data_IF_261965163993
#
_entry.id   IF_261965163993
#
_cell.length_a   1.000
_cell.length_b   1.000
_cell.length_c   1.000
_cell.angle_alpha   90.00
_cell.angle_beta   90.00
_cell.angle_gamma   90.00
#
_symmetry.space_group_name_H-M   'P 1'
#
loop_
_entity.id
_entity.type
_entity.pdbx_description
1 polymer ?
#
# COMPACT_ATOMS: atom_id res chain seq x y z
N UNK A 1 24.05 12.29 3.20
CA UNK A 1 23.07 12.89 2.38
C UNK A 1 24.07 14.17 2.42
N UNK A 2 25.12 14.10 2.16
CA UNK A 2 26.51 15.44 1.82
C UNK A 2 26.94 15.29 0.26
N UNK A 3 26.84 13.73 -0.41
CA UNK A 3 26.43 13.79 -1.72
C UNK A 3 25.20 14.60 -2.49
N UNK A 4 24.32 14.53 -1.96
CA UNK A 4 23.02 15.01 -2.49
C UNK A 4 23.08 16.70 -2.10
N UNK A 5 23.75 17.00 -0.94
CA UNK A 5 24.06 18.70 -0.52
C UNK A 5 24.86 18.83 -2.01
N UNK A 6 25.50 18.70 -1.86
CA UNK A 6 26.82 18.34 -3.24
C UNK A 6 26.34 18.74 -4.60
N UNK A 7 25.32 18.33 -5.20
CA UNK A 7 24.76 18.10 -5.93
C UNK A 7 23.78 19.17 -6.02
N UNK A 8 23.68 20.25 -5.03
CA UNK A 8 22.51 20.95 -5.12
C UNK A 8 20.91 20.68 -4.57
N UNK A 9 20.78 19.31 -4.97
CA UNK A 9 19.56 18.54 -4.17
C UNK A 9 19.21 19.67 -2.99
N UNK A 10 17.68 19.89 -3.43
CA UNK A 10 16.97 20.90 -2.28
C UNK A 10 15.59 19.73 -1.83
N UNK A 11 15.19 19.09 -2.86
CA UNK A 11 13.75 18.01 -2.87
C UNK A 11 14.19 16.49 -3.30
N UNK A 12 13.52 15.66 -1.91
CA UNK A 12 13.72 14.52 -2.29
C UNK A 12 12.53 13.84 -2.64
N UNK A 13 12.35 12.52 -3.48
CA UNK A 13 11.31 12.04 -3.17
C UNK A 13 11.53 10.68 -2.80
N UNK A 14 10.86 10.07 -1.89
CA UNK A 14 11.29 8.25 -1.62
C UNK A 14 10.36 7.63 -2.98
N UNK A 15 10.66 6.60 -3.55
CA UNK A 15 10.26 5.83 -4.45
C UNK A 15 10.95 4.43 -4.63
N UNK A 16 10.09 3.11 -4.69
CA UNK A 16 10.38 1.93 -4.74
C UNK A 16 9.88 1.16 -2.87
N UNK A 17 10.07 0.08 -2.96
CA UNK A 17 9.95 -1.18 -2.31
C UNK A 17 10.78 -0.99 -1.20
N UNK A 18 10.87 -0.91 -0.02
CA UNK A 18 11.88 -0.95 0.69
C UNK A 18 11.63 -2.40 1.89
N UNK A 19 12.01 -3.39 1.59
CA UNK A 19 12.10 -4.56 3.21
C UNK A 19 12.78 -3.84 3.99
N UNK A 20 11.88 -4.40 5.21
CA UNK A 20 12.58 -3.75 6.64
C UNK A 20 13.70 -4.71 6.76
N UNK A 21 15.26 -4.05 6.86
CA UNK A 21 16.46 -3.92 6.52
C UNK A 21 17.09 -4.67 8.32
N UNK A 22 17.82 -5.60 7.64
CA UNK A 22 18.49 -5.99 9.25
C UNK A 22 19.67 -5.03 9.46
N UNK A 23 19.25 -4.19 10.81
CA UNK A 23 20.16 -3.00 10.76
C UNK A 23 21.35 -4.01 11.45
N UNK A 24 22.70 -3.85 10.97
CA UNK A 24 24.26 -3.66 11.51
C UNK A 24 24.61 -3.07 11.67
N UNK A 25 24.66 -2.66 12.86
CA UNK A 25 25.13 -1.21 13.42
C UNK A 25 26.67 -1.13 13.29
N UNK A 26 27.45 -2.70 13.32
CA UNK A 26 28.83 -2.87 13.67
C UNK A 26 29.38 -1.64 12.04
N UNK A 27 28.68 -1.78 10.58
CA UNK A 27 29.22 -0.96 9.56
C UNK A 27 28.97 0.47 9.29
N UNK A 28 27.81 1.02 10.55
CA UNK A 28 27.51 2.33 10.30
C UNK A 28 29.03 3.02 10.46
N UNK A 29 29.16 4.02 9.47
CA UNK A 29 29.99 5.51 9.51
C UNK A 29 29.67 6.10 10.83
N UNK A 30 30.66 7.20 12.13
CA UNK A 30 30.37 7.20 13.11
C UNK A 30 29.31 8.40 12.96
N UNK A 31 29.16 9.08 12.26
CA UNK A 31 28.02 10.46 11.58
C UNK A 31 27.22 9.79 11.27
N UNK A 32 26.39 8.37 10.69
CA UNK A 32 25.52 8.23 10.73
C UNK A 32 24.95 7.17 11.74
N UNK A 33 25.94 6.79 13.05
CA UNK A 33 25.06 6.02 13.87
C UNK A 33 24.00 6.52 14.65
N UNK A 34 23.89 7.66 15.00
CA UNK A 34 23.16 8.48 15.59
C UNK A 34 21.68 8.32 14.79
N UNK A 35 21.33 8.80 13.47
CA UNK A 35 19.88 8.42 12.49
C UNK A 35 19.95 7.03 12.58
N UNK A 36 20.66 6.04 12.48
CA UNK A 36 20.75 4.41 12.44
C UNK A 36 20.03 4.28 13.94
N UNK A 37 20.35 4.40 14.71
CA UNK A 37 19.71 3.92 16.14
C UNK A 37 18.36 4.67 16.24
N UNK A 38 18.08 5.90 16.19
CA UNK A 38 16.63 6.41 16.66
C UNK A 38 15.64 5.05 15.24
N UNK A 39 16.01 5.24 14.14
CA UNK A 39 15.38 4.41 13.15
C UNK A 39 15.38 2.89 13.56
N UNK A 40 16.13 2.41 13.79
CA UNK A 40 16.08 1.11 14.63
C UNK A 40 15.11 0.76 15.78
N UNK A 41 15.58 2.22 16.63
CA UNK A 41 14.47 2.49 18.20
C UNK A 41 12.38 2.52 17.84
N UNK A 42 12.65 2.83 16.17
CA UNK A 42 11.25 3.33 15.82
C UNK A 42 11.08 1.73 14.83
N UNK A 43 11.50 1.36 13.95
CA UNK A 43 10.93 -0.36 13.74
C UNK A 43 10.94 -1.31 14.66
N UNK A 44 11.00 -1.10 16.11
CA UNK A 44 10.96 -2.11 17.13
C UNK A 44 9.19 -2.00 17.58
N UNK A 45 8.76 -0.61 16.80
CA UNK A 45 7.37 -0.32 17.51
C UNK A 45 6.26 -0.09 15.71
N UNK A 46 6.88 -0.61 14.72
CA UNK A 46 6.23 -0.16 13.90
C UNK A 46 6.87 -0.26 12.32
N UNK A 47 6.78 -0.46 11.12
CA UNK A 47 7.18 0.14 9.99
C UNK A 47 7.32 1.80 10.03
N UNK A 48 5.40 2.34 9.91
CA UNK A 48 5.22 3.66 10.03
C UNK A 48 5.91 4.58 10.64
N UNK A 49 6.41 3.90 11.90
CA UNK A 49 6.91 5.01 12.79
C UNK A 49 8.74 4.69 12.24
N UNK A 50 8.88 4.18 11.68
CA UNK A 50 10.57 4.11 11.16
C UNK A 50 10.67 5.23 9.86
N UNK A 51 9.51 4.66 9.07
CA UNK A 51 9.12 5.65 7.79
C UNK A 51 9.45 7.38 8.16
N UNK A 52 8.31 7.42 9.41
CA UNK A 52 8.35 9.02 9.59
C UNK A 52 9.69 9.46 10.41
N UNK A 53 10.42 8.83 10.99
CA UNK A 53 11.97 9.24 11.42
C UNK A 53 12.62 9.35 10.74
N UNK A 54 12.84 8.47 9.47
CA UNK A 54 13.29 8.39 7.93
C UNK A 54 13.33 10.22 7.22
N UNK A 55 11.83 10.42 7.33
CA UNK A 55 11.47 11.61 6.97
C UNK A 55 12.16 12.56 7.94
N UNK A 56 11.85 12.97 9.23
CA UNK A 56 12.40 14.11 10.19
C UNK A 56 13.87 14.09 9.86
N UNK A 57 14.71 13.52 9.56
CA UNK A 57 15.84 13.14 9.52
C UNK A 57 15.97 13.96 8.26
N UNK A 58 16.05 13.87 6.94
CA UNK A 58 15.89 13.83 5.90
C UNK A 58 15.56 16.26 5.94
N UNK A 59 14.39 16.26 6.76
CA UNK A 59 13.79 17.51 6.77
C UNK A 59 14.84 18.07 7.74
N UNK A 60 15.17 17.20 9.01
CA UNK A 60 16.14 18.37 10.02
C UNK A 60 17.41 18.48 9.04
N UNK A 61 17.63 17.71 8.06
CA UNK A 61 18.93 18.46 6.83
C UNK A 61 18.56 18.94 5.87
N UNK A 62 17.97 20.02 5.78
CA UNK A 62 17.02 20.89 5.11
C UNK A 62 16.66 20.52 3.37
N UNK A 63 15.70 18.76 3.73
CA UNK A 63 15.18 18.36 2.17
C UNK A 63 14.15 18.77 2.48
N UNK A 64 13.40 18.99 1.48
CA UNK A 64 12.03 19.40 1.07
C UNK A 64 11.58 17.68 0.76
N UNK A 65 10.34 17.31 1.09
CA UNK A 65 9.97 15.34 1.12
C UNK A 65 8.73 16.11 0.09
N UNK A 66 9.12 15.44 -1.14
CA UNK A 66 8.02 15.59 -1.84
C UNK A 66 7.42 14.38 -2.48
N UNK A 67 5.71 13.95 -2.24
CA UNK A 67 5.30 12.60 -2.47
C UNK A 67 5.44 12.10 -3.72
N UNK A 68 4.85 11.08 -4.15
CA UNK A 68 5.40 10.52 -5.85
C UNK A 68 4.27 10.83 -5.97
N UNK A 69 2.82 10.71 -5.33
CA UNK A 69 1.98 11.58 -6.45
C UNK A 69 1.83 13.11 -6.76
N UNK A 70 2.92 13.60 -6.18
CA UNK A 70 2.76 15.18 -6.75
C UNK A 70 3.69 15.13 -7.63
N UNK A 71 4.58 14.30 -8.16
CA UNK A 71 5.48 14.39 -9.10
C UNK A 71 4.25 13.65 -10.20
N UNK A 72 4.02 12.40 -10.00
CA UNK A 72 3.54 11.75 -11.06
C UNK A 72 1.50 11.38 -10.88
N UNK A 73 0.82 12.71 -10.86
CA UNK A 73 -0.57 12.74 -10.62
C UNK A 73 -1.47 11.83 -11.10
N UNK A 74 -1.18 11.39 -11.55
CA UNK A 74 -1.55 9.84 -13.02
C UNK A 74 -1.60 8.75 -12.16
N UNK A 75 -0.90 8.99 -10.95
CA UNK A 75 -0.61 7.40 -10.29
C UNK A 75 -2.11 7.27 -9.50
N UNK A 76 -2.91 8.59 -8.62
CA UNK A 76 -3.95 8.56 -8.14
C UNK A 76 -4.96 8.53 -8.96
N UNK A 77 -5.75 7.99 -9.80
CA UNK A 77 -6.84 7.87 -10.59
C UNK A 77 -7.77 8.64 -9.61
N UNK A 78 -8.91 9.24 -10.58
CA UNK A 78 -10.50 9.36 -9.71
C UNK A 78 -10.77 8.66 -9.56
N UNK A 79 -11.96 8.47 -8.37
CA UNK A 79 -13.38 7.71 -7.95
C UNK A 79 -13.94 7.60 -9.02
N UNK A 80 -13.88 6.51 -8.92
CA UNK A 80 -15.55 5.55 -10.00
C UNK A 80 -14.94 3.78 -10.14
N UNK A 81 -15.19 3.23 -11.28
CA UNK A 81 -15.49 2.55 -11.91
C UNK A 81 -14.50 2.39 -13.31
N UNK A 82 -13.05 1.81 -12.87
CA UNK A 82 -12.25 1.80 -13.79
C UNK A 82 -12.39 0.69 -15.23
N UNK A 83 -13.07 -0.64 -14.53
CA UNK A 83 -13.27 -1.58 -15.81
C UNK A 83 -14.60 -1.60 -16.13
N UNK A 84 -14.83 -2.29 -17.06
CA UNK A 84 -16.23 -2.31 -18.05
C UNK A 84 -17.27 -3.26 -17.02
N UNK A 85 -16.44 -4.64 -16.18
CA UNK A 85 -17.37 -4.67 -14.66
C UNK A 85 -17.70 -3.77 -14.01
N UNK A 86 -18.73 -4.11 -13.26
CA UNK A 86 -19.22 -2.87 -12.30
C UNK A 86 -19.82 -3.82 -10.83
N UNK A 87 -19.29 -2.94 -9.72
CA UNK A 87 -19.69 -3.81 -8.24
C UNK A 87 -21.33 -4.45 -8.61
N UNK A 88 -21.33 -5.41 -7.99
CA UNK A 88 -22.96 -5.82 -7.64
C UNK A 88 -23.38 -5.00 -6.17
N UNK A 89 -24.33 -5.09 -5.81
CA UNK A 89 -25.19 -5.13 -4.46
C UNK A 89 -24.61 -5.53 -3.11
N UNK A 90 -23.60 -6.69 -3.71
CA UNK A 90 -22.85 -7.63 -2.52
C UNK A 90 -22.09 -6.95 -2.52
N UNK A 91 -21.04 -6.70 -3.71
CA UNK A 91 -20.04 -5.95 -3.17
C UNK A 91 -19.75 -4.89 -2.78
N UNK A 92 -21.14 -3.95 -2.83
CA UNK A 92 -20.56 -3.03 -2.14
C UNK A 92 -21.13 -2.81 -1.14
N UNK A 93 -21.71 -3.72 -0.31
CA UNK A 93 -21.91 -4.17 1.09
C UNK A 93 -20.69 -4.70 1.70
N UNK A 94 -19.79 -5.73 0.81
CA UNK A 94 -18.64 -5.90 1.32
C UNK A 94 -17.12 -5.35 1.46
N UNK A 95 -17.22 -4.03 0.25
CA UNK A 95 -16.44 -2.89 0.41
C UNK A 95 -16.57 -2.08 1.86
N UNK A 96 -18.20 -2.31 2.13
CA UNK A 96 -18.33 -1.19 3.64
C UNK A 96 -17.68 -1.94 4.56
N UNK A 97 -18.59 -3.24 4.75
CA UNK A 97 -17.38 -4.29 5.59
C UNK A 97 -15.85 -3.85 5.84
N UNK A 98 -15.28 -3.80 4.45
CA UNK A 98 -14.10 -3.87 4.15
C UNK A 98 -13.37 -2.79 5.18
N UNK A 99 -13.90 -1.41 4.89
CA UNK A 99 -13.30 -0.27 5.35
C UNK A 99 -13.35 -0.16 6.90
N UNK A 100 -14.53 -0.87 7.84
CA UNK A 100 -14.48 -1.01 9.15
C UNK A 100 -13.13 -2.29 9.43
N UNK A 101 -12.93 -3.30 8.39
CA UNK A 101 -11.85 -4.09 9.45
C UNK A 101 -10.49 -3.63 8.12
N UNK A 102 -10.17 -2.55 7.51
CA UNK A 102 -9.07 -1.96 7.77
C UNK A 102 -8.84 -0.87 8.25
N UNK A 103 -9.73 -0.05 8.59
CA UNK A 103 -9.50 0.83 9.84
C UNK A 103 -9.03 -0.17 10.88
N UNK A 104 -9.71 -1.55 11.68
CA UNK A 104 -9.00 -2.03 12.75
C UNK A 104 -7.36 -2.87 12.59
N UNK A 105 -7.34 -3.16 11.70
CA UNK A 105 -6.12 -3.43 11.04
C UNK A 105 -5.14 -2.73 10.54
N UNK A 106 -4.85 -1.21 10.17
CA UNK A 106 -4.53 0.00 10.21
C UNK A 106 -4.36 0.33 11.61
N UNK A 107 -5.27 0.97 12.30
CA UNK A 107 -5.35 1.27 14.02
C UNK A 107 -4.12 0.31 14.89
N UNK A 108 -4.05 -1.26 14.47
CA UNK A 108 -3.24 -1.71 15.32
C UNK A 108 -1.60 -2.35 14.42
N UNK A 109 -1.06 -1.36 13.12
CA UNK A 109 -0.65 -1.38 12.35
C UNK A 109 -0.20 -2.84 11.20
N UNK A 110 -1.06 -3.67 11.99
CA UNK A 110 -0.89 -4.78 11.13
C UNK A 110 -0.66 -5.13 10.02
N UNK A 111 -1.59 -4.35 8.70
CA UNK A 111 -1.27 -4.19 7.24
C UNK A 111 -2.60 -3.04 6.85
N UNK A 112 -2.66 -3.08 5.42
CA UNK A 112 -3.57 -2.11 4.57
C UNK A 112 -4.10 -2.72 3.77
N UNK A 113 -4.73 -4.09 3.69
CA UNK A 113 -5.24 -4.61 2.86
C UNK A 113 -6.01 -5.80 3.55
N UNK A 114 -7.11 -6.38 2.76
CA UNK A 114 -7.64 -7.24 3.17
C UNK A 114 -8.72 -8.03 1.95
N UNK A 115 -9.36 -9.39 1.97
CA UNK A 115 -10.11 -10.18 1.59
C UNK A 115 -11.29 -9.72 2.31
N UNK A 116 -12.96 -9.65 1.87
CA UNK A 116 -14.19 -10.11 2.02
C UNK A 116 -14.76 -10.95 0.62
N UNK A 117 -15.87 -11.64 1.70
CA UNK A 117 -17.24 -12.45 1.13
C UNK A 117 -17.92 -12.36 1.68
N UNK A 118 -19.17 -11.91 1.42
CA UNK A 118 -20.49 -11.68 1.93
C UNK A 118 -20.48 -11.71 3.31
N UNK A 119 -20.11 -10.27 3.78
CA UNK A 119 -19.53 -9.64 4.61
C UNK A 119 -18.30 -10.27 5.70
N UNK A 120 -17.88 -11.40 5.36
CA UNK A 120 -16.89 -11.81 6.13
C UNK A 120 -15.70 -11.59 5.32
N UNK A 121 -14.41 -11.29 6.92
CA UNK A 121 -13.11 -11.05 6.55
C UNK A 121 -12.78 -12.06 6.22
N UNK A 122 -12.24 -12.56 5.47
CA UNK A 122 -11.64 -14.14 4.83
C UNK A 122 -10.00 -13.88 4.57
N UNK A 123 -9.46 -13.27 4.66
CA UNK A 123 -7.56 -12.67 4.94
C UNK A 123 -7.85 -11.28 4.95
N UNK A 124 -6.41 -11.13 5.75
CA UNK A 124 -6.17 -9.81 5.95
C UNK A 124 -4.38 -9.82 5.65
N UNK A 125 -4.01 -8.60 5.54
CA UNK A 125 -2.44 -8.52 4.89
C UNK A 125 -2.10 -8.19 6.29
N UNK A 126 -0.39 -9.03 6.40
CA UNK A 126 0.39 -8.98 7.51
C UNK A 126 1.48 -8.59 6.98
N UNK A 127 2.81 -8.42 7.72
CA UNK A 127 4.40 -8.46 7.62
C UNK A 127 4.57 -9.26 6.24
N UNK A 128 4.03 -10.32 5.85
CA UNK A 128 4.04 -10.93 4.95
C UNK A 128 3.63 -10.58 3.55
N UNK A 129 3.12 -9.58 3.33
CA UNK A 129 2.62 -8.66 2.54
C UNK A 129 1.26 -9.28 1.47
N UNK A 130 0.81 -8.77 1.36
CA UNK A 130 -0.42 -8.68 0.08
C UNK A 130 0.04 -9.80 -0.92
N UNK A 131 0.73 -10.50 -1.75
CA UNK A 131 1.31 -11.31 -2.42
C UNK A 131 0.69 -12.55 -1.78
N UNK A 132 1.90 -12.75 -0.22
CA UNK A 132 1.68 -14.12 0.47
C UNK A 132 0.30 -14.59 0.79
N UNK A 133 -0.29 -13.20 1.18
CA UNK A 133 -1.95 -13.23 1.67
C UNK A 133 -3.01 -13.55 0.33
N UNK A 134 -2.60 -13.44 -0.87
CA UNK A 134 -3.94 -13.50 -2.25
C UNK A 134 -2.78 -15.19 -2.25
N UNK A 135 -1.99 -16.06 -2.22
CA UNK A 135 -1.68 -16.58 -2.71
C UNK A 135 -2.25 -17.45 -1.56
N UNK A 136 -2.39 -17.67 -0.40
CA UNK A 136 -2.73 -18.39 0.74
C UNK A 136 -4.11 -18.63 0.73
N UNK A 137 -5.03 -17.01 0.18
CA UNK A 137 -6.37 -17.38 0.09
C UNK A 137 -7.01 -18.12 -1.47
N UNK A 138 -5.66 -18.01 -2.11
CA UNK A 138 -5.98 -19.11 -3.69
C UNK A 138 -6.67 -20.66 -3.54
N UNK A 139 -6.46 -20.97 -2.16
CA UNK A 139 -6.19 -22.37 -1.66
C UNK A 139 -7.74 -22.54 -0.42
N UNK A 140 -8.47 -21.51 -0.71
CA UNK A 140 -9.83 -21.56 0.51
C UNK A 140 -10.85 -22.50 0.37
N UNK A 141 -11.50 -23.04 1.09
CA UNK A 141 -12.32 -24.71 0.76
C UNK A 141 -13.96 -23.84 0.40
N UNK A 142 -13.81 -22.50 1.16
CA UNK A 142 -15.56 -21.91 0.66
C UNK A 142 -15.65 -21.75 -0.66
N UNK A 143 -14.60 -21.79 -1.95
CA UNK A 143 -14.38 -21.35 -3.38
C UNK A 143 -14.44 -20.68 -3.83
N UNK A 144 -15.26 -19.09 -4.64
CA UNK A 144 -14.48 -18.10 -5.34
C UNK A 144 -15.85 -16.86 -4.92
N UNK A 145 -15.24 -15.99 -5.23
CA UNK A 145 -16.07 -14.62 -5.32
C UNK A 145 -15.66 -13.83 -3.97
N UNK A 146 -15.91 -12.56 -3.52
CA UNK A 146 -15.87 -11.98 -2.70
C UNK A 146 -14.77 -10.30 -3.24
N UNK A 147 -14.25 -9.37 -2.62
CA UNK A 147 -13.46 -8.50 -3.08
C UNK A 147 -11.85 -8.91 -2.00
N UNK A 148 -11.01 -7.88 -2.87
CA UNK A 148 -9.64 -7.32 -2.46
C UNK A 148 -9.96 -5.57 -2.08
N UNK A 149 -9.40 -5.89 -1.20
CA UNK A 149 -9.92 -4.17 -1.10
C UNK A 149 -8.01 -3.93 0.17
N UNK A 150 -8.00 -2.26 -0.59
CA UNK A 150 -7.03 -1.71 -0.18
C UNK A 150 -6.90 -0.40 0.43
N UNK A 151 -6.14 0.04 1.25
CA UNK A 151 -6.52 1.84 1.98
C UNK A 151 -5.25 2.11 2.63
N UNK A 152 -4.98 3.35 3.02
CA UNK A 152 -3.91 3.72 3.49
C UNK A 152 -3.95 3.23 5.23
N UNK A 153 -3.03 3.13 6.04
CA UNK A 153 -3.35 3.17 7.69
C UNK A 153 -3.93 4.16 8.15
N UNK A 154 -4.48 4.57 9.06
CA UNK A 154 -5.00 5.88 9.47
C UNK A 154 -3.66 6.68 10.64
N UNK A 155 -3.44 7.48 10.05
CA UNK A 155 -2.05 8.32 10.67
C UNK A 155 -0.91 8.25 9.89
N UNK A 156 -1.03 7.02 8.87
CA UNK A 156 0.02 6.71 7.50
C UNK A 156 0.94 8.33 6.76
N UNK A 157 1.93 8.88 6.81
CA UNK A 157 2.54 9.55 6.00
C UNK A 157 2.51 9.42 4.75
N UNK A 158 1.67 9.74 3.82
CA UNK A 158 1.31 9.29 2.50
C UNK A 158 2.27 10.11 1.74
N UNK A 159 3.07 11.15 2.07
CA UNK A 159 4.27 11.67 1.43
C UNK A 159 4.81 10.58 0.72
N UNK A 160 5.55 9.50 1.77
CA UNK A 160 6.54 8.29 1.24
C UNK A 160 5.94 6.91 1.39
N UNK A 161 4.72 6.65 1.60
CA UNK A 161 4.05 5.13 2.22
C UNK A 161 2.27 5.24 1.61
N UNK A 162 2.38 5.58 -0.14
CA UNK A 162 0.80 5.29 -0.72
C UNK A 162 0.90 3.86 -0.85
N UNK A 163 -0.17 3.30 -0.25
CA UNK A 163 -0.43 1.67 -0.69
C UNK A 163 -0.31 1.72 -1.94
N UNK A 164 -0.02 0.73 -3.06
CA UNK A 164 -0.07 0.47 -4.24
C UNK A 164 -0.66 -0.61 -4.82
N UNK A 165 -1.66 -1.01 -6.09
CA UNK A 165 -1.44 -1.89 -7.17
C UNK A 165 -1.11 -1.76 -8.01
N UNK A 166 -1.08 -2.68 -9.06
CA UNK A 166 -0.63 -3.08 -10.16
C UNK A 166 -0.99 -4.20 -11.33
N UNK A 167 -0.54 -4.39 -12.57
CA UNK A 167 -0.70 -5.44 -12.88
C UNK A 167 -0.88 -6.80 -11.89
N UNK A 168 0.06 -7.21 -11.63
CA UNK A 168 0.43 -8.08 -11.11
C UNK A 168 -0.49 -8.46 -9.64
N UNK A 169 -1.12 -7.33 -8.85
CA UNK A 169 -2.17 -7.57 -7.99
C UNK A 169 -3.26 -8.00 -8.81
N UNK A 170 -4.05 -7.62 -9.83
CA UNK A 170 -5.10 -8.11 -10.41
C UNK A 170 -5.12 -9.49 -10.94
N UNK A 171 -3.72 -9.85 -11.47
CA UNK A 171 -3.53 -11.26 -11.70
C UNK A 171 -3.94 -12.27 -10.01
N UNK A 172 -3.12 -11.66 -9.63
CA UNK A 172 -3.22 -12.32 -8.15
C UNK A 172 -4.35 -12.62 -7.47
N UNK A 173 -5.69 -11.57 -7.80
CA UNK A 173 -6.79 -11.55 -7.07
C UNK A 173 -7.41 -12.46 -7.88
N UNK A 174 -7.63 -12.51 -9.01
CA UNK A 174 -7.93 -13.57 -10.11
C UNK A 174 -7.97 -14.82 -9.54
N UNK A 175 -6.41 -14.97 -9.18
CA UNK A 175 -5.82 -16.24 -9.22
C UNK A 175 -6.67 -16.89 -7.90
N UNK A 176 -7.01 -16.05 -6.86
CA UNK A 176 -7.11 -16.04 -5.56
C UNK A 176 -8.77 -16.54 -5.54
N UNK A 177 -9.49 -15.94 -6.71
CA UNK A 177 -10.87 -16.30 -7.05
C UNK A 177 -11.69 -15.01 -7.00
N UNK A 178 -11.51 -13.95 -6.53
CA UNK A 178 -11.44 -13.16 -6.14
C UNK A 178 -12.52 -12.14 -7.13
N UNK A 179 -13.57 -11.44 -6.88
CA UNK A 179 -14.25 -10.94 -7.67
C UNK A 179 -13.81 -9.16 -8.75
N UNK A 180 -13.27 -8.70 -7.69
CA UNK A 180 -13.30 -7.23 -7.55
C UNK A 180 -11.62 -6.92 -6.84
N UNK A 181 -11.38 -5.91 -7.17
CA UNK A 181 -10.54 -4.78 -6.12
C UNK A 181 -11.54 -3.43 -5.76
N UNK A 182 -10.81 -3.01 -5.01
CA UNK A 182 -11.72 -1.79 -4.03
C UNK A 182 -10.64 -0.97 -3.42
N UNK A 183 -9.90 0.29 -4.03
CA UNK A 183 -9.10 0.96 -3.51
C UNK A 183 -9.86 2.35 -3.06
N UNK A 184 -9.24 2.88 -1.47
CA UNK A 184 -9.47 4.30 -1.42
C UNK A 184 -9.32 5.80 -2.35
N UNK A 185 -9.82 6.46 -2.87
CA UNK A 185 -9.60 7.22 -3.57
C UNK A 185 -8.88 8.65 -2.51
N UNK A 186 -7.51 8.55 -3.68
CA UNK A 186 -6.63 9.46 -3.24
C UNK A 186 -5.36 8.82 -2.42
N UNK A 187 -5.55 7.73 -1.69
CA UNK A 187 -4.95 6.86 -1.02
C UNK A 187 -4.36 5.71 -1.29
N UNK A 188 -4.73 5.21 -2.84
CA UNK A 188 -3.84 4.06 -3.23
C UNK A 188 -3.11 4.32 -4.70
N UNK A 189 -2.14 3.99 -4.70
CA UNK A 189 -1.79 4.43 -6.19
C UNK A 189 -1.90 3.14 -7.09
N UNK A 190 -2.09 3.77 -8.68
CA UNK A 190 -2.12 2.41 -9.51
C UNK A 190 -1.20 2.73 -10.56
N UNK A 191 -0.10 1.61 -10.61
CA UNK A 191 0.92 1.54 -11.55
C UNK A 191 0.47 0.86 -12.24
N UNK A 192 1.18 1.07 -14.04
CA UNK A 192 0.92 1.25 -14.36
C UNK A 192 -0.65 1.00 -15.57
N UNK A 193 -1.24 2.43 -15.07
CA UNK A 193 -3.03 2.25 -14.91
C UNK A 193 -3.40 1.94 -16.32
N UNK A 194 -2.80 1.85 -17.75
CA UNK A 194 -3.61 0.93 -18.50
C UNK A 194 -3.53 -0.29 -18.87
N UNK A 195 -2.35 -1.13 -18.75
CA UNK A 195 -2.14 -2.39 -18.49
C UNK A 195 -2.95 -3.12 -17.19
N UNK A 196 -2.62 -2.10 -16.17
CA UNK A 196 -3.62 -2.64 -15.07
C UNK A 196 -5.38 -2.43 -15.12
N UNK A 197 -5.96 -1.83 -15.47
CA UNK A 197 -7.25 -1.93 -16.07
C UNK A 197 -7.20 -3.33 -17.04
N UNK A 198 -6.43 -3.11 -18.11
CA UNK A 198 -6.62 -3.72 -19.43
C UNK A 198 -6.75 -5.84 -18.65
N UNK A 199 -5.73 -5.94 -17.75
CA UNK A 199 -5.48 -7.08 -17.14
C UNK A 199 -7.03 -7.24 -16.39
N UNK A 200 -7.54 -5.74 -15.24
CA UNK A 200 -8.74 -6.21 -14.85
C UNK A 200 -9.99 -6.39 -15.70
N UNK A 201 -10.25 -5.73 -16.98
CA UNK A 201 -10.75 -6.48 -17.75
C UNK A 201 -10.98 -7.97 -18.24
N UNK A 202 -9.67 -8.54 -18.98
CA UNK A 202 -9.64 -9.47 -19.70
C UNK A 202 -9.74 -10.52 -18.29
N UNK A 203 -9.91 -10.42 -17.25
CA UNK A 203 -9.62 -11.68 -16.06
C UNK A 203 -11.33 -11.34 -15.54
N UNK A 204 -12.05 -10.37 -15.91
CA UNK A 204 -13.46 -10.06 -15.48
C UNK A 204 -13.28 -9.83 -13.86
N UNK A 205 -11.90 -8.72 -13.41
CA UNK A 205 -12.25 -8.11 -11.91
C UNK A 205 -12.55 -6.72 -12.08
N UNK A 206 -13.35 -6.57 -11.61
CA UNK A 206 -13.83 -4.99 -11.33
C UNK A 206 -12.88 -4.87 -10.35
N UNK A 207 -12.70 -2.50 -10.82
CA UNK A 207 -11.82 -2.02 -10.07
C UNK A 207 -12.01 -1.01 -9.77
N UNK A 208 -12.70 -0.62 -8.69
CA UNK A 208 -13.29 0.53 -7.92
C UNK A 208 -12.50 1.29 -7.05
N UNK A 209 -12.38 2.80 -7.43
CA UNK A 209 -11.76 3.66 -6.68
C UNK A 209 -13.09 4.26 -6.01
N UNK A 210 -12.97 4.00 -4.79
CA UNK A 210 -14.27 4.19 -3.94
C UNK A 210 -13.49 5.61 -2.64
N UNK A 211 -14.91 6.11 -2.83
CA UNK A 211 -14.39 7.36 -1.32
C UNK A 211 -15.19 6.71 -0.75
N UNK A 212 -14.64 6.98 1.03
CA UNK A 212 -14.87 6.29 2.09
C UNK A 212 -16.38 6.43 2.31
#
# INVERSE_FOLDING_TARGET
MDALKARGVTEVCFAGAVRRPEIDLGEAEASSKPFIDRIAAALEKGDDGALAILLQIFEGEGFVIRAAHELAPDLLPASGVLTHRQPTPGDIKDAARADVALKAIGDADVGQACAVRQGQVIAIETSYGTDWMLESLGRRPDGSGGIFAKAPKPGQDLRVDLPTIGPRTVTRVAEAGLGGIVIEAGGVMVLEREETVQVANETGIFLWVRRP
#
